data_IF_147339534897
#
_entry.id   IF_147339534897
#
_cell.length_a   1.000
_cell.length_b   1.000
_cell.length_c   1.000
_cell.angle_alpha   90.00
_cell.angle_beta   90.00
_cell.angle_gamma   90.00
#
_symmetry.space_group_name_H-M   'P 1'
#
loop_
_entity.id
_entity.type
_entity.pdbx_description
1 polymer ?
#
# COMPACT_ATOMS: atom_id res chain seq x y z
N UNK A 1 -4.70 3.52 -12.90
CA UNK A 1 -5.65 1.73 -12.88
C UNK A 1 -6.94 2.82 -11.83
N UNK A 2 -8.15 1.76 -12.99
CA UNK A 2 -9.71 2.39 -12.33
C UNK A 2 -10.35 1.26 -11.13
N UNK A 3 -9.91 1.00 -10.97
CA UNK A 3 -10.18 -0.66 -10.06
C UNK A 3 -10.19 -0.47 -8.87
N UNK A 4 -9.18 0.49 -8.15
CA UNK A 4 -9.55 0.77 -6.84
C UNK A 4 -10.62 1.66 -6.27
N UNK A 5 -10.97 1.81 -4.83
CA UNK A 5 -11.92 2.28 -4.03
C UNK A 5 -12.56 3.59 -5.00
N UNK A 6 -13.87 4.32 -4.99
CA UNK A 6 -14.26 5.16 -5.84
C UNK A 6 -13.50 6.40 -5.04
N UNK A 7 -13.15 6.68 -3.86
CA UNK A 7 -12.80 7.55 -3.74
C UNK A 7 -10.94 7.80 -3.57
N UNK A 8 -10.39 6.38 -4.30
CA UNK A 8 -9.26 6.27 -4.25
C UNK A 8 -9.01 6.65 -5.79
N UNK A 9 -9.40 6.11 -6.99
CA UNK A 9 -9.22 6.37 -8.34
C UNK A 9 -9.57 7.54 -8.95
N UNK A 10 -11.05 7.69 -8.46
CA UNK A 10 -12.04 8.57 -8.76
C UNK A 10 -12.26 8.83 -10.29
N UNK A 11 -11.93 10.38 -11.23
CA UNK A 11 -12.32 9.96 -12.56
C UNK A 11 -11.09 9.64 -13.31
N UNK A 12 -9.54 10.03 -12.84
CA UNK A 12 -8.55 9.92 -13.76
C UNK A 12 -7.87 8.71 -12.82
N UNK A 13 -8.47 8.24 -12.38
CA UNK A 13 -7.62 6.54 -12.00
C UNK A 13 -6.37 6.75 -10.92
N UNK A 14 -5.76 5.78 -10.26
CA UNK A 14 -4.89 5.71 -9.16
C UNK A 14 -3.53 5.52 -10.00
N UNK A 15 -2.63 6.32 -10.11
CA UNK A 15 -1.36 5.85 -10.33
C UNK A 15 -0.59 4.76 -9.60
N UNK A 16 -0.73 2.96 -10.05
CA UNK A 16 -0.33 2.18 -9.39
C UNK A 16 1.01 1.68 -10.06
N UNK A 17 1.43 1.11 -8.70
CA UNK A 17 2.84 0.69 -8.93
C UNK A 17 2.89 -0.66 -7.74
N UNK A 18 3.24 -1.67 -8.79
CA UNK A 18 3.25 -3.22 -7.86
C UNK A 18 4.71 -3.52 -7.77
N UNK A 19 4.63 -3.98 -6.68
CA UNK A 19 5.96 -4.26 -6.13
C UNK A 19 6.12 -6.00 -5.97
N UNK A 20 6.99 -6.73 -6.30
CA UNK A 20 7.37 -7.77 -6.34
C UNK A 20 7.53 -8.27 -5.07
N UNK A 21 7.08 -9.69 -5.00
CA UNK A 21 7.31 -10.49 -3.74
C UNK A 21 6.49 -10.04 -2.48
N UNK A 22 5.85 -11.41 -2.02
CA UNK A 22 4.83 -11.20 -0.52
C UNK A 22 5.32 -11.39 0.61
N UNK A 23 5.34 -11.05 1.50
CA UNK A 23 5.66 -11.62 3.22
C UNK A 23 4.30 -12.78 3.07
N UNK A 24 2.72 -12.80 2.61
CA UNK A 24 2.19 -13.83 2.54
C UNK A 24 1.67 -14.89 1.33
N UNK A 25 1.75 -16.35 2.19
CA UNK A 25 1.41 -17.61 0.77
C UNK A 25 0.24 -17.50 0.26
N UNK A 26 -0.82 -16.67 -0.18
CA UNK A 26 -2.28 -16.58 -0.13
C UNK A 26 -2.17 -17.82 -1.14
N UNK A 27 -3.58 -18.48 -1.07
CA UNK A 27 -3.81 -19.66 -2.55
C UNK A 27 -4.42 -18.90 -3.27
N UNK A 28 -5.00 -17.87 -2.93
CA UNK A 28 -6.27 -17.41 -3.83
C UNK A 28 -5.55 -15.66 -4.20
N UNK A 29 -4.11 -15.37 -4.27
CA UNK A 29 -3.78 -14.35 -4.51
C UNK A 29 -4.25 -14.47 -6.04
N UNK A 30 -4.53 -13.30 -6.56
CA UNK A 30 -4.59 -12.68 -8.15
C UNK A 30 -3.24 -12.55 -8.86
N UNK A 31 -2.39 -11.98 -8.09
CA UNK A 31 -1.21 -11.59 -8.67
C UNK A 31 -0.15 -12.27 -8.34
N UNK A 32 -0.25 -13.67 -8.32
CA UNK A 32 0.67 -14.89 -8.06
C UNK A 32 1.99 -14.77 -8.76
N UNK A 33 2.09 -14.43 -9.92
CA UNK A 33 3.23 -14.04 -10.79
C UNK A 33 4.32 -13.23 -10.13
N UNK A 34 3.63 -11.87 -9.83
CA UNK A 34 4.25 -10.89 -9.14
C UNK A 34 4.44 -11.09 -7.28
N UNK A 35 3.74 -11.73 -6.58
CA UNK A 35 3.98 -11.93 -5.63
C UNK A 35 4.53 -13.06 -5.17
N UNK A 36 4.57 -14.29 -5.50
CA UNK A 36 4.73 -15.80 -5.44
C UNK A 36 6.16 -16.27 -6.11
N UNK A 37 6.06 -15.66 -6.95
CA UNK A 37 7.54 -15.42 -8.38
C UNK A 37 8.42 -14.98 -8.60
N UNK A 38 8.20 -13.80 -8.07
CA UNK A 38 8.99 -12.49 -7.61
C UNK A 38 9.03 -12.29 -9.18
N UNK A 39 7.89 -11.67 -10.15
CA UNK A 39 8.18 -11.40 -11.41
C UNK A 39 8.83 -10.08 -11.67
N UNK A 40 9.41 -9.15 -11.77
CA UNK A 40 9.50 -7.54 -11.73
C UNK A 40 10.72 -7.62 -12.92
N UNK A 41 11.53 -6.14 -12.18
CA UNK A 41 12.41 -6.08 -12.92
C UNK A 41 12.57 -4.86 -12.02
N UNK A 42 14.30 -4.80 -11.87
CA UNK A 42 15.24 -4.23 -11.05
C UNK A 42 15.28 -2.72 -11.42
N UNK A 43 14.94 -1.80 -10.78
CA UNK A 43 14.93 -0.25 -11.00
C UNK A 43 15.72 0.79 -10.39
N UNK A 44 16.40 1.27 -10.73
CA UNK A 44 16.95 2.54 -9.96
C UNK A 44 16.00 3.52 -9.35
N UNK A 45 16.54 4.17 -8.32
CA UNK A 45 15.21 5.12 -7.13
C UNK A 45 15.11 6.05 -8.67
N UNK A 46 16.00 6.63 -9.31
CA UNK A 46 15.79 7.58 -10.05
C UNK A 46 14.64 7.16 -11.41
N UNK A 47 14.88 6.13 -11.79
CA UNK A 47 13.32 5.39 -12.88
C UNK A 47 12.57 5.40 -11.76
N UNK A 48 12.11 4.65 -10.51
CA UNK A 48 11.34 4.99 -10.09
C UNK A 48 9.96 6.38 -9.60
N UNK A 49 11.02 6.80 -9.87
CA UNK A 49 10.53 8.68 -9.65
C UNK A 49 10.28 8.67 -10.70
N UNK A 50 11.04 8.40 -12.06
CA UNK A 50 10.43 8.84 -13.20
C UNK A 50 9.28 8.60 -13.58
N UNK A 51 8.58 6.98 -13.14
CA UNK A 51 7.64 6.23 -12.73
C UNK A 51 6.24 7.06 -12.57
N UNK A 52 6.94 7.65 -11.37
CA UNK A 52 6.07 8.22 -10.61
C UNK A 52 5.44 9.76 -11.03
N UNK A 53 6.49 10.78 -11.78
CA UNK A 53 6.36 11.86 -12.41
C UNK A 53 5.69 11.28 -13.78
N UNK A 54 5.62 10.43 -14.69
CA UNK A 54 4.76 10.34 -15.84
C UNK A 54 3.49 9.57 -15.11
N UNK A 55 3.34 8.94 -14.15
CA UNK A 55 1.68 8.53 -13.73
C UNK A 55 1.16 10.14 -12.98
N UNK A 56 1.74 10.78 -12.60
CA UNK A 56 0.88 12.05 -11.79
C UNK A 56 0.72 12.98 -13.49
N UNK A 57 1.57 13.19 -14.67
CA UNK A 57 1.65 13.75 -15.55
C UNK A 57 0.62 13.52 -16.38
N UNK A 58 0.06 11.94 -16.42
CA UNK A 58 -1.35 11.49 -16.73
C UNK A 58 -2.65 11.66 -16.02
N UNK A 59 -2.57 12.71 -14.93
CA UNK A 59 -3.57 12.92 -14.47
C UNK A 59 -3.97 12.07 -12.90
N UNK A 60 -2.83 11.31 -13.02
CA UNK A 60 -3.45 10.22 -11.71
C UNK A 60 -3.53 10.31 -10.46
N UNK A 61 -4.74 10.82 -9.39
CA UNK A 61 -5.20 11.39 -8.27
C UNK A 61 -3.98 11.14 -7.25
N UNK A 62 -3.10 9.58 -7.30
CA UNK A 62 -2.39 9.46 -6.35
C UNK A 62 -1.35 8.82 -6.63
N UNK A 63 -0.50 8.73 -6.11
CA UNK A 63 1.06 7.12 -6.22
C UNK A 63 -0.03 6.59 -5.11
N UNK A 64 -0.19 4.98 -5.79
CA UNK A 64 -0.42 3.51 -5.01
C UNK A 64 0.60 2.91 -5.17
N UNK A 65 1.23 2.81 -4.01
CA UNK A 65 2.45 1.18 -3.35
C UNK A 65 1.71 0.07 -2.72
N UNK A 66 1.07 -0.60 -4.36
CA UNK A 66 1.14 -2.07 -3.90
C UNK A 66 1.57 -3.26 -3.94
N UNK A 67 1.60 -3.81 -2.12
CA UNK A 67 2.64 -4.19 -1.28
C UNK A 67 4.02 -4.22 -1.53
N UNK A 68 3.86 -2.67 -1.30
CA UNK A 68 5.75 -2.41 -1.08
C UNK A 68 6.46 -2.84 0.53
N UNK A 69 6.03 -4.10 1.10
CA UNK A 69 6.52 -4.36 2.65
C UNK A 69 8.06 -4.04 2.46
N UNK A 70 8.39 -5.04 1.67
CA UNK A 70 9.77 -5.65 1.40
C UNK A 70 10.73 -4.01 1.26
N UNK A 71 10.07 -3.46 0.80
CA UNK A 71 11.00 -2.23 0.12
C UNK A 71 10.70 -1.00 0.91
N UNK A 72 10.09 -1.64 2.02
CA UNK A 72 10.03 0.26 2.95
C UNK A 72 10.98 1.21 3.52
N UNK A 73 12.01 0.39 3.98
CA UNK A 73 13.24 1.24 4.17
C UNK A 73 13.85 1.67 3.27
N UNK A 74 13.56 1.31 1.95
CA UNK A 74 14.42 2.18 0.57
C UNK A 74 13.20 2.99 0.01
N UNK A 75 11.85 2.96 0.44
CA UNK A 75 10.52 3.81 -0.11
C UNK A 75 11.00 5.34 0.54
N UNK A 76 11.04 4.82 2.15
CA UNK A 76 10.68 5.83 3.16
C UNK A 76 12.54 6.31 3.07
N UNK A 77 13.23 6.52 2.41
CA UNK A 77 14.65 6.80 2.52
C UNK A 77 14.55 7.54 0.83
N UNK A 78 13.31 7.17 -0.37
CA UNK A 78 13.18 7.99 -1.34
C UNK A 78 12.32 9.04 -0.83
N UNK A 79 11.36 8.76 -0.20
CA UNK A 79 10.09 9.66 -0.46
C UNK A 79 10.28 10.93 0.28
N UNK A 80 11.24 10.39 1.51
CA UNK A 80 11.48 11.42 2.31
C UNK A 80 12.44 12.43 1.33
N UNK A 81 13.10 12.26 0.72
CA UNK A 81 14.02 13.10 -0.37
C UNK A 81 13.32 13.89 -1.61
N UNK A 82 12.26 13.23 -2.29
CA UNK A 82 11.23 13.40 -3.13
C UNK A 82 9.82 13.76 -2.46
N UNK A 83 9.51 15.08 -2.60
CA UNK A 83 8.58 15.26 -1.93
C UNK A 83 6.97 14.59 -3.27
N UNK A 84 6.44 13.77 -3.07
CA UNK A 84 5.41 13.65 -3.95
C UNK A 84 4.05 14.83 -3.78
N UNK A 85 4.02 15.25 -4.88
CA UNK A 85 3.21 16.46 -4.95
C UNK A 85 1.33 16.02 -5.15
N UNK A 86 1.02 14.63 -5.21
CA UNK A 86 -0.20 13.91 -4.98
C UNK A 86 -0.15 13.22 -3.78
N UNK A 87 -1.29 12.73 -3.02
CA UNK A 87 -1.39 11.49 -1.92
C UNK A 87 -0.56 10.68 -2.41
N UNK A 88 -0.06 9.90 -1.36
CA UNK A 88 0.77 8.29 -1.35
C UNK A 88 -0.12 7.58 -0.47
N UNK A 89 -0.52 6.51 -1.53
CA UNK A 89 -1.58 5.52 -0.75
C UNK A 89 -0.21 4.09 -0.45
N UNK A 90 -0.26 3.33 0.13
CA UNK A 90 -0.09 2.03 1.04
C UNK A 90 -0.83 1.17 1.11
N UNK A 91 -0.81 0.60 -0.05
CA UNK A 91 -1.70 -0.60 -0.54
C UNK A 91 -1.02 -1.95 -0.16
N UNK A 92 -1.28 -2.48 1.12
CA UNK A 92 -0.82 -3.83 1.89
C UNK A 92 -1.63 -4.59 2.06
N UNK A 93 -1.46 -5.91 2.31
CA UNK A 93 -2.04 -7.00 2.81
C UNK A 93 -2.53 -6.76 4.86
N UNK A 94 -1.86 -5.78 4.91
CA UNK A 94 -2.29 -5.38 6.38
C UNK A 94 -1.33 -6.73 7.85
N UNK A 95 -0.32 -7.19 6.80
CA UNK A 95 0.79 -7.92 7.24
C UNK A 95 1.75 -7.19 7.58
N UNK A 96 1.96 -6.45 8.36
CA UNK A 96 2.84 -5.40 8.35
C UNK A 96 3.52 -5.18 10.01
N UNK A 97 4.85 -5.10 10.24
CA UNK A 97 4.94 -4.60 11.95
C UNK A 97 4.78 -3.17 12.31
N UNK A 98 4.84 -2.90 13.16
CA UNK A 98 4.65 -1.51 13.87
C UNK A 98 6.02 -0.96 13.30
N UNK A 99 7.32 -1.25 13.75
CA UNK A 99 8.42 -0.42 13.63
C UNK A 99 8.73 -0.52 11.93
N UNK A 100 7.96 -1.15 11.08
CA UNK A 100 8.12 -0.91 9.60
C UNK A 100 6.76 0.05 9.17
N UNK A 101 6.13 0.39 10.01
CA UNK A 101 4.66 1.31 9.67
C UNK A 101 5.25 2.68 10.18
N UNK A 102 6.18 3.03 11.06
CA UNK A 102 6.41 4.16 11.55
C UNK A 102 7.70 4.72 10.97
N UNK A 103 8.64 3.68 10.06
CA UNK A 103 9.50 4.22 9.14
C UNK A 103 8.55 5.05 7.94
N UNK A 104 6.57 5.32 7.66
CA UNK A 104 6.45 5.66 7.12
C UNK A 104 5.79 7.05 7.59
N UNK A 105 5.68 6.94 8.64
CA UNK A 105 4.92 8.51 9.71
C UNK A 105 5.35 9.82 8.71
N UNK A 106 4.64 10.50 8.18
CA UNK A 106 4.52 11.81 7.64
C UNK A 106 4.75 11.54 6.24
N UNK A 107 4.71 10.04 5.68
CA UNK A 107 5.38 9.69 4.18
C UNK A 107 4.31 9.40 3.44
N UNK A 108 3.37 8.83 4.30
CA UNK A 108 1.87 8.09 3.79
C UNK A 108 1.22 8.88 3.80
N UNK A 109 0.10 9.45 2.85
CA UNK A 109 -1.19 10.11 3.26
C UNK A 109 -2.36 9.05 3.51
N UNK A 110 -2.45 7.88 2.79
CA UNK A 110 -3.44 7.09 3.05
C UNK A 110 -3.10 5.90 3.19
N UNK A 111 -3.77 5.43 3.79
CA UNK A 111 -3.54 3.60 4.29
C UNK A 111 -4.60 2.38 3.63
N UNK A 112 -4.66 1.84 2.67
CA UNK A 112 -5.48 0.99 2.40
C UNK A 112 -4.83 -0.57 2.56
N UNK A 113 -4.99 -0.89 3.52
CA UNK A 113 -5.12 -2.01 4.10
C UNK A 113 -6.14 -3.11 4.23
N UNK A 114 -5.56 -4.80 3.87
CA UNK A 114 -6.74 -5.75 3.91
C UNK A 114 -6.39 -5.91 5.35
N UNK A 115 -7.56 -6.42 5.75
CA UNK A 115 -7.94 -6.98 6.77
C UNK A 115 -8.72 -8.63 6.74
N UNK A 116 -7.75 -9.61 6.09
CA UNK A 116 -8.41 -10.77 5.44
C UNK A 116 -8.50 -11.83 6.31
N UNK A 117 -8.68 -12.07 7.47
CA UNK A 117 -8.89 -13.17 8.65
C UNK A 117 -9.00 -12.54 10.41
N UNK A 118 -9.98 -13.07 10.65
CA UNK A 118 -9.90 -13.12 12.16
C UNK A 118 -9.61 -14.12 12.41
N UNK A 119 -9.86 -15.35 12.22
CA UNK A 119 -9.35 -16.79 12.88
C UNK A 119 -7.80 -17.31 12.45
N UNK A 120 -7.38 -17.76 13.42
CA UNK A 120 -5.67 -17.78 13.13
C UNK A 120 -5.58 -19.39 12.15
N UNK A 121 -6.31 -20.28 12.49
CA UNK A 121 -6.32 -21.50 11.44
C UNK A 121 -7.18 -21.32 10.14
N UNK A 122 -7.41 -19.99 9.84
CA UNK A 122 -7.89 -19.72 8.58
C UNK A 122 -6.78 -19.19 7.71
N UNK A 123 -6.17 -18.30 8.27
CA UNK A 123 -4.91 -17.29 8.00
C UNK A 123 -3.90 -18.39 7.94
N UNK A 124 -3.51 -19.22 8.90
CA UNK A 124 -2.53 -20.34 8.54
C UNK A 124 -2.59 -20.96 7.33
N UNK A 125 -3.94 -21.98 7.02
CA UNK A 125 -4.66 -22.39 5.87
C UNK A 125 -4.33 -22.09 4.62
N UNK A 126 -4.80 -20.49 4.58
CA UNK A 126 -5.31 -19.81 3.75
C UNK A 126 -3.85 -18.37 3.02
N UNK A 127 -2.77 -18.68 3.91
CA UNK A 127 -2.37 -17.27 3.90
C UNK A 127 -0.56 -18.03 3.96
N UNK A 128 -0.70 -18.96 4.63
CA UNK A 128 0.86 -19.73 5.73
C UNK A 128 0.91 -18.68 6.72
N UNK A 129 -0.01 -17.70 7.27
CA UNK A 129 0.29 -16.83 8.35
C UNK A 129 -0.69 -16.97 9.46
N UNK A 130 -0.10 -17.50 10.68
CA UNK A 130 -1.18 -18.35 11.94
C UNK A 130 -1.55 -17.14 12.66
N UNK A 131 -0.28 -16.25 12.49
CA UNK A 131 -0.62 -14.72 13.82
C UNK A 131 -1.50 -13.68 12.99
N UNK A 132 -1.68 -13.97 11.52
CA UNK A 132 -2.55 -12.68 10.43
C UNK A 132 -3.09 -11.78 11.71
N UNK A 133 -4.21 -12.29 12.03
CA UNK A 133 -5.04 -11.51 13.00
C UNK A 133 -4.27 -10.58 14.07
N UNK A 134 -3.22 -11.09 14.59
CA UNK A 134 -2.50 -10.34 15.68
C UNK A 134 -1.86 -8.83 15.17
N UNK A 135 -1.15 -9.38 14.34
CA UNK A 135 -0.44 -8.57 13.63
C UNK A 135 -1.26 -7.53 12.63
N UNK A 136 -1.47 -7.42 12.14
CA UNK A 136 -2.54 -6.84 11.25
C UNK A 136 -3.65 -6.49 11.95
N UNK A 137 -4.15 -6.72 13.34
CA UNK A 137 -4.43 -5.73 13.96
C UNK A 137 -3.19 -4.53 14.92
N UNK A 138 -2.65 -5.13 15.14
CA UNK A 138 -1.87 -4.14 15.59
C UNK A 138 -0.93 -3.11 14.38
N UNK A 139 -1.07 -3.38 13.38
CA UNK A 139 -0.80 -2.87 11.93
C UNK A 139 -2.01 -1.85 11.84
N UNK A 140 -3.17 -1.49 11.44
CA UNK A 140 -4.49 -1.47 12.20
C UNK A 140 -4.61 -0.33 12.70
N UNK A 141 -3.98 -0.90 13.79
CA UNK A 141 -3.76 0.76 14.93
C UNK A 141 -2.67 1.55 14.83
N UNK A 142 -1.12 0.85 14.49
CA UNK A 142 -0.47 1.77 13.98
C UNK A 142 -0.83 2.73 12.94
N UNK A 143 -1.18 2.42 11.78
CA UNK A 143 -1.84 3.07 10.60
C UNK A 143 -3.16 4.51 10.85
N UNK A 144 -3.82 3.99 11.75
CA UNK A 144 -4.75 4.65 12.04
C UNK A 144 -4.21 5.76 12.88
N UNK A 145 -3.55 5.87 14.01
CA UNK A 145 -2.61 6.53 14.91
C UNK A 145 -2.17 7.48 13.74
N UNK A 146 -1.57 7.08 12.95
CA UNK A 146 -0.81 8.19 12.17
C UNK A 146 -1.65 8.77 11.06
N UNK A 147 -2.57 8.15 10.63
CA UNK A 147 -3.82 8.51 10.06
C UNK A 147 -4.84 9.12 10.93
N UNK A 148 -5.07 10.13 11.48
CA UNK A 148 -5.93 10.48 12.60
C UNK A 148 -7.24 10.71 12.40
N UNK A 149 -7.36 11.16 10.87
CA UNK A 149 -8.29 12.07 10.34
C UNK A 149 -9.03 10.40 8.51
N UNK A 150 -10.24 10.80 8.39
CA UNK A 150 -10.07 10.97 7.04
C UNK A 150 -10.34 11.92 6.33
N UNK A 151 -9.67 12.67 5.51
CA UNK A 151 -10.31 14.05 4.63
C UNK A 151 -10.13 13.74 3.60
N UNK A 152 -10.93 14.29 2.50
CA UNK A 152 -11.77 13.95 1.04
C UNK A 152 -11.19 15.73 0.21
N UNK A 153 -10.62 15.63 -0.63
CA UNK A 153 -11.29 16.92 -1.78
C UNK A 153 -12.46 17.43 -1.81
N UNK A 154 -12.64 18.33 -2.88
CA UNK A 154 -14.33 18.94 -3.15
C UNK A 154 -14.40 17.83 -4.40
N UNK A 155 -13.78 17.16 -4.72
CA UNK A 155 -14.30 15.77 -5.91
C UNK A 155 -14.42 14.30 -4.92
N UNK A 156 -13.99 14.88 -3.74
CA UNK A 156 -14.53 13.15 -2.65
C UNK A 156 -13.50 12.42 -2.95
N UNK A 157 -11.85 12.60 -3.73
CA UNK A 157 -11.01 12.02 -3.32
C UNK A 157 -10.12 12.23 -1.98
N UNK A 158 -9.57 11.15 -1.29
CA UNK A 158 -9.56 10.89 -0.40
C UNK A 158 -7.96 11.73 -0.53
N UNK A 159 -7.45 12.54 0.58
CA UNK A 159 -5.97 13.00 0.52
C UNK A 159 -5.18 12.85 2.18
N UNK A 160 -6.04 12.42 2.69
CA UNK A 160 -5.46 11.67 3.84
C UNK A 160 -6.12 10.68 4.38
N UNK A 161 -5.64 9.41 5.01
CA UNK A 161 -7.22 8.61 6.08
C UNK A 161 -6.54 7.28 5.48
N UNK A 162 -7.54 6.26 6.32
CA UNK A 162 -7.36 4.89 6.42
C UNK A 162 -8.90 4.04 5.88
N UNK A 163 -8.22 3.43 4.77
CA UNK A 163 -9.46 2.44 4.21
C UNK A 163 -9.23 1.01 4.44
N UNK A 164 -9.75 0.48 5.26
CA UNK A 164 -9.90 -1.43 5.47
C UNK A 164 -10.50 -2.32 4.48
N UNK A 165 -10.08 -2.76 3.97
CA UNK A 165 -11.11 -4.14 2.88
C UNK A 165 -11.11 -5.33 3.14
N UNK A 166 -11.81 -5.84 3.45
CA UNK A 166 -12.30 -7.49 3.55
C UNK A 166 -12.43 -8.27 2.57
#
# INVERSE_FOLDING_TARGET
>A
HNWEEPCISGTNGSGTVFFSGCNLGCVFCQNQEISHQNKGVEISDSKLIEIFENLISQGAHNINLVNPTHYVPKLAELLSRWHCPVPVVYNSSGYESVETLQMLEGIVDVYLPDFKYIRNDKALRYSKAGDYPQIAMSALKEMRRQQKADVFDDNAIMQKGMIIRH
#
